data_IF_900088800584
#
_entry.id   IF_900088800584
#
_cell.length_a   1.000
_cell.length_b   1.000
_cell.length_c   1.000
_cell.angle_alpha   90.00
_cell.angle_beta   90.00
_cell.angle_gamma   90.00
#
_symmetry.space_group_name_H-M   'P 1'
#
loop_
_entity.id
_entity.type
_entity.pdbx_description
1 polymer ?
#
# COMPACT_ATOMS: atom_id res chain seq x y z
N UNK A 1 -12.48 -17.04 -12.25
CA UNK A 1 -11.42 -16.35 -12.33
C UNK A 1 -11.54 -15.47 -11.31
N UNK A 2 -12.02 -14.97 -9.96
CA UNK A 2 -12.68 -13.64 -9.56
C UNK A 2 -11.56 -12.70 -9.46
N UNK A 3 -11.35 -11.57 -10.22
CA UNK A 3 -10.49 -10.66 -10.10
C UNK A 3 -9.92 -10.46 -8.29
N UNK A 4 -8.82 -10.95 -7.92
CA UNK A 4 -8.66 -11.12 -6.23
C UNK A 4 -8.73 -9.77 -5.36
N UNK A 5 -9.08 -8.74 -6.06
CA UNK A 5 -8.63 -7.63 -5.54
C UNK A 5 -9.52 -6.61 -4.59
N UNK A 6 -8.99 -6.53 -3.29
CA UNK A 6 -9.78 -5.89 -2.34
C UNK A 6 -10.65 -4.74 -2.86
N UNK A 7 -11.82 -4.83 -2.60
CA UNK A 7 -12.59 -3.35 -2.35
C UNK A 7 -12.41 -2.24 -1.36
N UNK A 8 -12.30 -1.07 -1.87
CA UNK A 8 -11.79 0.06 -0.74
C UNK A 8 -12.18 0.04 0.87
N UNK A 9 -13.18 -0.64 0.82
CA UNK A 9 -14.11 -0.81 2.21
C UNK A 9 -12.57 -2.34 2.97
N UNK A 10 -12.35 -3.05 2.17
CA UNK A 10 -12.04 -4.37 2.51
C UNK A 10 -10.32 -4.36 2.79
N UNK A 11 -9.61 -2.85 1.80
CA UNK A 11 -8.41 -2.47 1.94
C UNK A 11 -8.48 -1.73 2.59
N UNK A 12 -9.26 -0.92 3.23
CA UNK A 12 -9.01 0.24 4.40
C UNK A 12 -9.05 -0.60 5.52
N UNK A 13 -10.22 -1.62 5.75
CA UNK A 13 -9.77 -2.79 7.05
C UNK A 13 -8.75 -2.91 7.23
N UNK A 14 -8.16 -4.44 6.51
CA UNK A 14 -6.99 -4.45 6.28
C UNK A 14 -5.40 -3.38 6.71
N UNK A 15 -5.74 -2.74 6.05
CA UNK A 15 -4.97 -1.45 6.54
C UNK A 15 -4.73 -0.91 8.15
N UNK A 16 -6.13 -0.41 8.41
CA UNK A 16 -6.69 -0.74 9.62
C UNK A 16 -6.40 -1.35 10.84
N UNK A 17 -6.47 -2.73 10.82
CA UNK A 17 -5.77 -4.33 11.38
C UNK A 17 -4.19 -3.89 11.34
N UNK A 18 -3.64 -3.71 10.40
CA UNK A 18 -2.22 -3.66 10.29
C UNK A 18 -1.73 -2.45 11.49
N UNK A 19 -1.78 -1.39 10.71
CA UNK A 19 -1.89 -0.02 11.71
C UNK A 19 -2.14 0.02 13.28
N UNK A 20 -3.07 -0.86 13.54
CA UNK A 20 -3.87 -0.72 15.27
C UNK A 20 -4.47 0.55 15.24
N UNK A 21 -4.85 1.56 13.78
CA UNK A 21 -5.64 2.89 13.87
C UNK A 21 -7.35 2.29 13.36
N UNK A 22 -8.16 3.58 14.18
CA UNK A 22 -9.53 3.23 13.03
C UNK A 22 -9.50 4.20 12.07
N UNK A 23 -9.73 3.53 11.28
CA UNK A 23 -10.42 4.18 9.45
C UNK A 23 -12.03 3.58 9.76
N UNK A 24 -12.31 3.46 10.11
CA UNK A 24 -13.73 3.21 9.95
C UNK A 24 -14.61 4.14 9.09
N UNK A 25 -14.80 5.50 9.70
CA UNK A 25 -14.88 6.41 9.08
C UNK A 25 -14.44 6.89 7.60
N UNK A 26 -13.30 6.72 7.34
CA UNK A 26 -12.41 6.75 6.24
C UNK A 26 -12.61 6.80 5.02
N UNK A 27 -12.43 7.62 4.27
CA UNK A 27 -13.16 7.37 3.00
C UNK A 27 -12.03 7.64 1.84
N UNK A 28 -12.62 7.76 0.39
CA UNK A 28 -11.14 7.42 -0.57
C UNK A 28 -10.65 9.15 -0.50
N UNK A 29 -11.14 9.89 -0.13
CA UNK A 29 -10.62 11.41 -0.05
C UNK A 29 -9.90 11.59 1.37
N UNK A 30 -9.85 10.85 2.38
CA UNK A 30 -9.01 10.95 3.45
C UNK A 30 -7.73 10.94 3.26
N UNK A 31 -7.20 12.33 3.61
CA UNK A 31 -5.36 11.94 3.72
C UNK A 31 -5.05 11.78 4.59
N UNK A 32 -4.19 10.71 4.32
CA UNK A 32 -2.78 10.17 5.39
C UNK A 32 -2.55 10.72 6.64
N UNK A 33 -1.89 11.79 5.91
CA UNK A 33 -1.22 12.55 7.15
C UNK A 33 -1.85 13.80 7.70
N UNK A 34 -3.23 14.03 6.97
CA UNK A 34 -3.90 15.04 7.92
C UNK A 34 -4.99 14.96 8.11
N UNK A 35 -5.69 14.04 7.39
CA UNK A 35 -7.46 13.75 8.03
C UNK A 35 -7.34 12.65 9.35
N UNK A 36 -6.10 10.91 8.86
CA UNK A 36 -6.35 10.24 9.29
C UNK A 36 -5.03 10.25 10.11
N UNK A 37 -4.30 11.77 10.46
CA UNK A 37 -3.38 11.54 11.41
C UNK A 37 -2.37 10.71 11.09
N UNK A 38 -1.85 10.14 10.31
CA UNK A 38 -0.50 9.14 10.21
C UNK A 38 0.22 9.67 10.49
N UNK A 39 1.81 9.40 11.38
CA UNK A 39 2.52 9.73 11.24
C UNK A 39 3.90 9.13 9.98
N UNK A 40 4.45 9.20 9.63
CA UNK A 40 5.20 9.11 9.01
C UNK A 40 6.15 7.46 8.93
N UNK A 41 5.63 6.88 10.51
CA UNK A 41 6.22 5.67 10.32
C UNK A 41 4.82 4.55 10.07
N UNK A 42 3.82 5.34 10.16
CA UNK A 42 2.45 4.53 10.15
C UNK A 42 2.32 4.67 8.50
N UNK A 43 2.43 5.89 7.80
CA UNK A 43 2.42 5.82 6.08
C UNK A 43 3.67 4.65 5.54
N UNK A 44 4.35 4.76 6.40
CA UNK A 44 5.69 3.18 5.49
C UNK A 44 5.20 1.89 5.62
N UNK A 45 4.02 1.95 7.06
CA UNK A 45 3.57 0.56 7.52
C UNK A 45 2.91 0.20 6.35
N UNK A 46 2.34 1.32 6.33
CA UNK A 46 0.96 1.58 5.19
C UNK A 46 1.35 0.64 4.28
N UNK A 47 2.38 1.34 3.28
CA UNK A 47 2.94 0.97 2.09
C UNK A 47 2.90 -0.72 2.34
N UNK A 48 4.05 -0.62 3.32
CA UNK A 48 4.34 -2.20 3.47
C UNK A 48 3.46 -3.37 3.28
N UNK A 49 2.31 -3.20 4.09
CA UNK A 49 0.66 -4.05 4.16
C UNK A 49 0.49 -3.81 3.10
N UNK A 50 0.42 -2.85 2.14
CA UNK A 50 0.16 -2.36 0.66
C UNK A 50 0.40 -3.58 -0.18
N UNK A 51 2.09 -3.73 0.20
CA UNK A 51 3.10 -4.49 -0.43
C UNK A 51 2.78 -6.04 0.25
N UNK A 52 2.14 -6.27 1.09
CA UNK A 52 2.05 -7.65 1.69
C UNK A 52 1.00 -8.16 0.68
N UNK A 53 0.11 -7.82 0.06
CA UNK A 53 -1.35 -8.06 -0.64
C UNK A 53 -0.38 -8.33 -2.20
N UNK A 54 0.84 -8.63 -2.30
CA UNK A 54 1.53 -8.99 -3.89
C UNK A 54 1.71 -7.82 -4.55
N UNK A 55 1.69 -6.48 -4.47
CA UNK A 55 2.02 -5.35 -4.94
C UNK A 55 3.54 -5.05 -4.73
N UNK A 56 3.74 -4.10 -5.72
CA UNK A 56 5.62 -3.65 -5.47
C UNK A 56 5.15 -2.29 -5.72
N UNK A 57 5.10 -1.19 -4.76
CA UNK A 57 5.31 0.50 -4.78
C UNK A 57 6.12 0.95 -4.46
N UNK A 58 6.35 2.28 -5.06
CA UNK A 58 7.66 2.79 -4.73
C UNK A 58 7.60 3.71 -3.42
N UNK A 59 8.82 4.05 -2.35
CA UNK A 59 8.93 4.19 -1.17
C UNK A 59 8.17 5.99 -1.16
N UNK A 60 8.12 6.37 -2.10
CA UNK A 60 7.79 8.18 -2.58
C UNK A 60 6.18 7.93 -2.82
N UNK A 61 5.55 6.94 -3.05
CA UNK A 61 4.47 6.97 -2.82
C UNK A 61 2.94 7.40 -2.27
N UNK A 62 3.81 7.38 -0.62
CA UNK A 62 2.84 7.22 0.71
C UNK A 62 3.31 8.85 1.25
N UNK A 63 3.09 9.63 0.62
CA UNK A 63 3.14 11.08 1.45
C UNK A 63 2.07 11.81 2.42
N UNK A 64 2.24 12.62 3.01
CA UNK A 64 0.91 13.33 3.48
C UNK A 64 -0.19 13.43 2.96
N UNK A 65 0.08 14.05 1.61
CA UNK A 65 -1.11 14.20 1.11
C UNK A 65 -1.90 13.31 -0.01
N UNK A 66 -1.20 12.14 0.17
CA UNK A 66 -1.76 11.06 -0.19
C UNK A 66 -3.24 10.95 0.44
N UNK A 67 -3.91 10.43 -0.33
CA UNK A 67 -5.28 9.51 0.16
C UNK A 67 -5.60 8.44 0.25
N UNK A 68 -6.25 7.77 1.00
CA UNK A 68 -6.65 6.30 1.34
C UNK A 68 -7.08 5.53 -0.45
N UNK A 69 -8.34 6.67 -0.79
CA UNK A 69 -8.35 5.90 -2.19
C UNK A 69 -7.72 6.12 -3.21
N UNK A 70 -6.71 7.02 -2.85
CA UNK A 70 -5.39 6.96 -4.00
C UNK A 70 -4.11 5.85 -3.85
N UNK A 71 -3.90 5.72 -2.39
CA UNK A 71 -3.34 4.56 -1.97
C UNK A 71 -3.74 2.87 -2.85
N UNK A 72 -5.36 2.69 -2.23
CA UNK A 72 -6.24 2.03 -3.71
C UNK A 72 -5.97 2.29 -4.61
N UNK A 73 -6.49 2.70 -5.35
CA UNK A 73 -6.25 2.71 -7.13
C UNK A 73 -4.59 2.51 -6.86
N UNK A 74 -3.62 3.00 -5.85
CA UNK A 74 -2.39 2.50 -6.69
C UNK A 74 -2.23 0.84 -6.47
N UNK A 75 -2.98 0.34 -5.21
CA UNK A 75 -2.98 -1.24 -5.37
C UNK A 75 -3.80 -1.89 -6.26
N UNK A 76 -4.93 -1.32 -6.89
CA UNK A 76 -5.72 -1.84 -8.18
C UNK A 76 -4.81 -1.91 -9.49
N UNK A 77 -3.73 -0.74 -9.26
CA UNK A 77 -2.96 -0.58 -10.63
C UNK A 77 -1.62 -1.12 -10.50
N UNK A 78 -0.93 -1.32 -9.65
CA UNK A 78 0.34 -2.31 -8.95
C UNK A 78 0.00 -3.70 -8.67
N UNK A 79 -0.84 -4.56 -8.87
CA UNK A 79 -1.75 -5.72 -9.67
C UNK A 79 -0.78 -6.28 -10.82
N UNK A 80 -0.01 -5.84 -11.26
CA UNK A 80 0.80 -6.37 -11.93
C UNK A 80 2.03 -6.72 -11.26
N UNK A 81 2.57 -8.21 -11.26
CA UNK A 81 3.90 -8.16 -10.23
C UNK A 81 5.20 -7.49 -11.44
N UNK A 82 5.27 -6.67 -10.22
CA UNK A 82 6.39 -5.69 -11.04
C UNK A 82 8.00 -6.94 -11.03
N UNK A 83 8.47 -7.38 -12.03
CA UNK A 83 9.90 -7.73 -11.93
C UNK A 83 10.27 -8.24 -11.17
N UNK A 84 9.70 -9.35 -10.20
CA UNK A 84 10.71 -10.23 -9.23
C UNK A 84 12.10 -9.36 -8.89
N UNK A 85 12.42 -8.66 -7.88
CA UNK A 85 13.70 -8.29 -7.67
C UNK A 85 14.65 -9.35 -8.32
N UNK A 86 15.38 -9.41 -9.43
CA UNK A 86 16.58 -10.62 -10.06
C UNK A 86 17.39 -11.11 -8.87
N UNK A 87 17.24 -11.94 -8.37
CA UNK A 87 18.35 -12.15 -7.37
C UNK A 87 19.65 -11.80 -8.24
N UNK A 88 20.62 -11.45 -7.33
CA UNK A 88 22.00 -11.31 -7.79
C UNK A 88 22.67 -12.03 -8.34
N UNK A 89 22.77 -10.98 -9.84
CA UNK A 89 23.18 -12.18 -10.61
C UNK A 89 24.67 -12.28 -10.31
N UNK A 90 24.76 -13.90 -9.69
CA UNK A 90 26.64 -13.71 -9.12
C UNK A 90 27.12 -14.22 -10.70
N UNK A 91 27.78 -12.82 -11.44
CA UNK A 91 28.68 -12.96 -12.13
C UNK A 91 29.31 -14.39 -12.20
N UNK A 92 29.82 -15.25 -13.56
CA UNK A 92 30.88 -16.47 -13.09
C UNK A 92 32.15 -15.28 -12.43
N UNK A 93 32.63 -15.78 -11.46
CA UNK A 93 33.75 -15.72 -10.61
C UNK A 93 34.90 -16.23 -11.88
N UNK A 94 35.79 -15.65 -12.63
CA UNK A 94 37.03 -15.99 -12.93
C UNK A 94 37.90 -16.87 -12.44
#
# INVERSE_FOLDING_TARGET
MTDGRLSLEAFRDRLAEELEVDLADAGAGSRLGDDLELDSVQRLEALVAVEDLGVHLPDDSVGPEQTLGGLHELYLRGGRPGPEPLPPQLGPVP
#
